data_IF_610711158843
#
_entry.id   IF_610711158843
#
_cell.length_a   1.000
_cell.length_b   1.000
_cell.length_c   1.000
_cell.angle_alpha   90.00
_cell.angle_beta   90.00
_cell.angle_gamma   90.00
#
_symmetry.space_group_name_H-M   'P 1'
#
loop_
_entity.id
_entity.type
_entity.pdbx_description
1 polymer ?
#
# COMPACT_ATOMS: atom_id res chain seq x y z
N UNK A 1 6.34 4.63 -11.19
CA UNK A 1 6.59 3.11 -12.09
C UNK A 1 6.03 3.01 -13.53
N UNK A 2 4.20 2.49 -13.02
CA UNK A 2 3.64 2.22 -14.09
C UNK A 2 3.24 3.68 -15.53
N UNK A 3 2.95 5.04 -14.45
CA UNK A 3 2.61 5.97 -15.42
C UNK A 3 3.75 6.51 -16.33
N UNK A 4 4.52 5.98 -15.76
CA UNK A 4 6.35 6.73 -16.29
C UNK A 4 6.63 5.77 -17.27
N UNK A 5 6.23 4.59 -17.53
CA UNK A 5 6.14 3.40 -18.27
C UNK A 5 5.15 3.58 -19.65
N UNK A 6 3.67 3.85 -19.52
CA UNK A 6 3.11 4.28 -20.10
C UNK A 6 3.08 5.65 -21.39
N UNK A 7 3.95 6.46 -20.54
CA UNK A 7 4.65 7.75 -21.44
C UNK A 7 5.49 7.76 -22.36
N UNK A 8 6.46 6.31 -21.86
CA UNK A 8 7.16 6.51 -22.74
C UNK A 8 7.28 5.46 -23.85
N UNK A 9 6.15 4.58 -23.39
CA UNK A 9 5.82 3.17 -24.45
C UNK A 9 5.24 4.27 -25.97
N UNK A 10 3.81 5.09 -25.00
CA UNK A 10 3.50 5.95 -25.69
C UNK A 10 3.51 6.83 -26.93
N UNK A 11 5.07 7.16 -26.17
CA UNK A 11 6.28 8.10 -26.88
C UNK A 11 6.90 7.75 -28.10
N UNK A 12 6.52 6.26 -28.06
CA UNK A 12 7.24 5.96 -29.41
C UNK A 12 8.97 4.69 -28.29
N UNK A 13 9.10 4.88 -27.75
CA UNK A 13 10.16 4.68 -26.78
C UNK A 13 10.22 2.96 -27.05
N UNK A 14 11.37 2.67 -27.48
CA UNK A 14 11.07 0.91 -27.31
C UNK A 14 10.86 0.54 -25.64
N UNK A 15 9.97 -1.02 -25.61
CA UNK A 15 9.70 -1.32 -24.41
C UNK A 15 10.69 -1.68 -23.37
N UNK A 16 11.75 -1.91 -24.38
CA UNK A 16 13.10 -2.95 -23.03
C UNK A 16 13.60 -1.29 -23.09
N UNK A 17 13.71 -0.31 -23.11
CA UNK A 17 14.74 0.73 -22.93
C UNK A 17 13.71 1.68 -22.04
N UNK A 18 12.29 1.76 -22.15
CA UNK A 18 11.40 2.58 -20.99
C UNK A 18 11.81 1.44 -19.98
N UNK A 19 12.04 0.06 -20.05
CA UNK A 19 11.64 -0.38 -18.53
C UNK A 19 12.93 -0.31 -17.89
N UNK A 20 14.04 0.21 -18.52
CA UNK A 20 15.42 0.18 -17.88
C UNK A 20 15.37 1.88 -17.09
N UNK A 21 14.64 2.31 -18.11
CA UNK A 21 14.43 3.93 -17.25
C UNK A 21 13.99 3.92 -16.09
N UNK A 22 12.78 3.41 -15.96
CA UNK A 22 11.50 2.94 -14.98
C UNK A 22 12.82 2.50 -13.73
N UNK A 23 13.39 1.03 -14.49
CA UNK A 23 14.24 0.84 -13.40
C UNK A 23 14.90 1.27 -12.48
N UNK A 24 15.74 2.55 -13.02
CA UNK A 24 16.82 3.39 -12.52
C UNK A 24 16.16 4.25 -11.91
N UNK A 25 14.98 5.03 -12.28
CA UNK A 25 13.95 5.93 -11.87
C UNK A 25 13.62 5.09 -9.97
N UNK A 26 12.97 3.71 -10.22
CA UNK A 26 12.46 3.17 -9.25
C UNK A 26 13.42 3.52 -7.44
N UNK A 27 14.39 4.24 -7.74
CA UNK A 27 15.40 4.11 -6.01
C UNK A 27 15.43 3.09 -5.20
N UNK A 28 14.71 1.74 -5.72
CA UNK A 28 14.95 0.65 -5.29
C UNK A 28 14.99 -0.43 -5.73
N UNK A 29 17.08 -0.80 -5.25
CA UNK A 29 17.54 -2.40 -5.53
C UNK A 29 16.44 -3.58 -5.58
N UNK A 30 15.73 -3.46 -5.18
CA UNK A 30 14.68 -4.36 -5.15
C UNK A 30 13.79 -4.74 -6.36
N UNK A 31 13.22 -3.48 -6.21
CA UNK A 31 11.91 -3.02 -7.39
C UNK A 31 13.19 -3.13 -9.18
N UNK A 32 14.67 -2.29 -9.01
CA UNK A 32 15.21 -2.31 -10.10
C UNK A 32 15.77 -3.84 -10.41
N UNK A 33 15.95 -4.88 -9.81
CA UNK A 33 15.64 -6.55 -9.86
C UNK A 33 14.82 -6.93 -10.79
N UNK A 34 13.32 -6.34 -10.02
CA UNK A 34 12.49 -7.28 -10.51
C UNK A 34 11.97 -6.55 -11.65
N UNK A 35 12.50 -5.60 -12.35
CA UNK A 35 11.85 -4.56 -13.60
C UNK A 35 12.99 -4.80 -14.75
N UNK A 36 13.72 -5.22 -14.45
CA UNK A 36 15.18 -5.59 -15.33
C UNK A 36 15.12 -7.16 -15.42
N UNK A 37 14.44 -8.09 -14.45
CA UNK A 37 14.37 -9.44 -14.73
C UNK A 37 13.20 -9.72 -15.89
N UNK A 38 12.03 -8.73 -15.71
CA UNK A 38 10.86 -8.84 -16.48
C UNK A 38 11.34 -8.11 -18.06
N UNK A 39 12.47 -7.01 -17.90
CA UNK A 39 12.91 -7.08 -19.14
C UNK A 39 13.51 -7.73 -19.93
N UNK A 40 14.16 -8.64 -19.21
CA UNK A 40 15.13 -9.97 -20.25
C UNK A 40 14.55 -10.65 -20.72
N UNK A 41 12.83 -10.83 -19.92
CA UNK A 41 12.07 -11.92 -20.14
C UNK A 41 11.28 -11.71 -21.41
N UNK A 42 11.17 -10.26 -21.67
CA UNK A 42 10.68 -9.59 -22.71
C UNK A 42 11.73 -9.34 -23.89
N UNK A 43 12.48 -9.54 -23.68
CA UNK A 43 13.89 -9.52 -24.82
C UNK A 43 13.91 -10.78 -25.32
N UNK A 44 13.62 -11.87 -24.48
CA UNK A 44 13.49 -13.22 -25.13
C UNK A 44 12.08 -13.37 -26.00
N UNK A 45 11.25 -12.58 -25.56
CA UNK A 45 9.64 -13.11 -26.54
C UNK A 45 8.62 -14.16 -25.76
N UNK A 46 8.73 -14.03 -24.42
CA UNK A 46 8.05 -14.48 -23.66
C UNK A 46 7.19 -13.60 -22.88
N UNK A 47 5.87 -13.79 -22.49
CA UNK A 47 4.78 -13.64 -22.28
C UNK A 47 5.09 -12.52 -20.63
N UNK A 48 4.81 -11.56 -20.48
CA UNK A 48 5.09 -10.40 -19.31
C UNK A 48 4.76 -11.23 -18.25
N UNK A 49 3.56 -12.28 -18.30
CA UNK A 49 2.94 -12.88 -16.58
C UNK A 49 3.52 -13.45 -16.16
N UNK A 50 4.05 -14.42 -16.92
CA UNK A 50 4.79 -16.08 -16.53
C UNK A 50 5.87 -15.54 -15.60
N UNK A 51 6.98 -14.30 -16.04
CA UNK A 51 8.23 -13.74 -14.50
C UNK A 51 7.37 -12.76 -14.12
N UNK A 52 6.40 -12.46 -13.82
CA UNK A 52 5.29 -11.92 -12.89
C UNK A 52 5.29 -12.89 -11.78
N UNK A 53 4.52 -13.95 -12.39
CA UNK A 53 4.08 -15.16 -11.54
C UNK A 53 5.28 -15.96 -10.59
N UNK A 54 6.72 -15.95 -10.61
CA UNK A 54 7.45 -16.84 -10.24
C UNK A 54 8.30 -15.68 -8.80
N UNK A 55 8.15 -14.18 -9.22
CA UNK A 55 9.12 -13.36 -8.39
C UNK A 55 8.01 -12.94 -7.30
N UNK A 56 6.87 -13.55 -6.45
CA UNK A 56 6.08 -13.29 -5.36
C UNK A 56 6.04 -11.60 -5.16
N UNK A 57 6.26 -10.66 -6.24
CA UNK A 57 6.15 -9.59 -5.86
C UNK A 57 4.57 -9.15 -6.50
N UNK A 58 4.08 -9.85 -7.20
CA UNK A 58 2.65 -9.00 -6.97
C UNK A 58 1.51 -10.12 -6.33
N UNK A 59 0.45 -9.41 -5.51
CA UNK A 59 -0.92 -10.53 -5.40
C UNK A 59 -1.41 -11.35 -5.87
N UNK A 60 -2.02 -12.68 -5.36
CA UNK A 60 -2.28 -13.72 -6.68
C UNK A 60 -3.55 -12.69 -7.06
N UNK A 61 -4.31 -11.84 -6.87
CA UNK A 61 -5.30 -11.74 -7.76
C UNK A 61 -5.07 -10.60 -8.49
N UNK A 62 -3.74 -9.78 -8.86
CA UNK A 62 -3.12 -9.31 -9.77
C UNK A 62 -3.10 -10.20 -10.94
N UNK A 63 -2.34 -11.40 -10.57
CA UNK A 63 -1.90 -12.42 -11.45
C UNK A 63 -3.20 -13.20 -12.03
N UNK A 64 -4.23 -13.40 -11.43
CA UNK A 64 -5.01 -13.72 -12.24
C UNK A 64 -6.15 -13.10 -12.80
N UNK A 65 -6.22 -12.04 -12.60
CA UNK A 65 -6.85 -10.68 -13.62
C UNK A 65 -6.29 -10.44 -14.64
N UNK A 66 -5.07 -10.56 -14.53
CA UNK A 66 -3.80 -10.57 -15.99
C UNK A 66 -4.25 -11.54 -16.88
N UNK A 67 -4.32 -13.07 -16.24
CA UNK A 67 -4.57 -14.78 -16.88
C UNK A 67 -5.97 -14.68 -17.39
N UNK A 68 -6.81 -13.66 -17.21
CA UNK A 68 -8.32 -13.61 -17.57
C UNK A 68 -8.06 -12.93 -18.62
N UNK A 69 -7.85 -11.50 -18.45
CA UNK A 69 -7.32 -10.85 -19.49
C UNK A 69 -6.92 -10.99 -21.05
N UNK A 70 -5.73 -12.01 -20.53
CA UNK A 70 -4.99 -12.52 -21.71
C UNK A 70 -6.29 -13.98 -22.17
N UNK A 71 -6.96 -14.20 -21.07
CA UNK A 71 -7.45 -15.49 -22.31
C UNK A 71 -8.80 -14.64 -22.72
N UNK A 72 -8.90 -13.83 -22.58
CA UNK A 72 -10.51 -13.09 -23.07
C UNK A 72 -10.16 -11.79 -24.02
N UNK A 73 -8.77 -11.95 -24.27
CA UNK A 73 -8.37 -10.55 -25.46
C UNK A 73 -8.53 -9.06 -24.30
N UNK A 74 -9.47 -9.20 -23.12
CA UNK A 74 -9.98 -7.83 -22.57
C UNK A 74 -8.88 -7.43 -21.15
N UNK A 75 -7.35 -7.43 -21.85
CA UNK A 75 -6.19 -7.76 -20.95
C UNK A 75 -5.91 -6.02 -20.30
N UNK A 76 -6.97 -4.76 -21.12
CA UNK A 76 -6.68 -3.33 -20.90
C UNK A 76 -7.65 -2.81 -19.95
N UNK A 77 -8.98 -4.06 -19.82
CA UNK A 77 -10.17 -4.26 -18.90
C UNK A 77 -9.49 -4.43 -17.70
N UNK A 78 -8.95 -5.68 -17.15
CA UNK A 78 -8.10 -5.86 -16.72
C UNK A 78 -7.15 -5.04 -16.24
N UNK A 79 -6.19 -5.11 -16.26
CA UNK A 79 -5.24 -3.89 -15.70
C UNK A 79 -6.29 -2.37 -15.48
N UNK A 80 -6.79 -2.11 -15.88
CA UNK A 80 -7.81 -0.73 -15.48
C UNK A 80 -8.36 -1.64 -14.05
N UNK A 81 -9.44 -2.38 -14.04
CA UNK A 81 -9.74 -2.93 -12.76
C UNK A 81 -8.39 -2.69 -11.74
N UNK A 82 -7.52 -3.70 -11.66
CA UNK A 82 -6.45 -3.70 -11.00
C UNK A 82 -5.86 -2.17 -10.41
N UNK A 83 -5.62 -0.99 -11.11
CA UNK A 83 -4.77 -0.03 -10.69
C UNK A 83 -6.35 0.62 -9.71
N UNK A 84 -7.68 0.72 -10.17
CA UNK A 84 -9.00 1.13 -9.38
C UNK A 84 -8.70 0.02 -8.12
N UNK A 85 -8.70 -1.24 -8.05
CA UNK A 85 -8.42 -1.85 -6.66
C UNK A 85 -7.69 -1.68 -5.64
N UNK A 86 -6.21 -1.22 -6.47
CA UNK A 86 -5.54 -0.37 -5.73
C UNK A 86 -5.09 0.73 -4.58
N UNK A 87 -6.04 1.89 -5.77
CA UNK A 87 -6.28 3.22 -5.37
C UNK A 87 -7.37 2.40 -3.92
N UNK A 88 -8.08 1.68 -4.29
CA UNK A 88 -9.43 2.08 -3.10
C UNK A 88 -8.43 0.77 -2.14
N UNK A 89 -7.66 0.13 -2.11
CA UNK A 89 -6.95 -0.60 -0.99
C UNK A 89 -6.34 0.52 0.06
N UNK A 90 -5.29 1.39 -1.17
CA UNK A 90 -4.39 2.47 -0.55
C UNK A 90 -5.10 3.32 0.83
N UNK A 91 -6.58 3.90 -0.07
CA UNK A 91 -7.43 4.82 0.52
C UNK A 91 -8.03 4.08 1.78
N UNK A 92 -8.49 2.94 2.19
CA UNK A 92 -9.24 1.80 2.97
C UNK A 92 -8.05 2.37 4.12
N UNK A 93 -6.59 1.82 3.30
CA UNK A 93 -5.68 1.40 4.52
C UNK A 93 -4.96 2.89 5.41
N UNK A 94 -5.68 4.05 4.44
CA UNK A 94 -5.20 5.49 4.95
C UNK A 94 -6.49 5.61 5.77
N UNK A 95 -7.58 5.50 5.50
CA UNK A 95 -9.09 5.51 6.41
C UNK A 95 -8.93 4.74 7.85
N UNK A 96 -8.26 3.56 7.87
CA UNK A 96 -8.19 2.52 8.72
C UNK A 96 -7.11 3.11 10.00
N UNK A 97 -6.54 3.25 9.40
CA UNK A 97 -5.06 4.03 10.10
C UNK A 97 -5.59 5.33 10.84
N UNK A 98 -6.42 6.49 9.69
CA UNK A 98 -7.26 7.24 10.66
C UNK A 98 -8.14 7.38 11.61
N UNK A 99 -9.00 6.37 11.50
CA UNK A 99 -10.04 5.89 11.99
C UNK A 99 -9.40 5.15 13.48
N UNK A 100 -8.58 4.76 13.88
CA UNK A 100 -8.03 4.12 14.93
C UNK A 100 -7.25 4.96 15.86
N UNK A 101 -6.76 6.57 15.24
CA UNK A 101 -6.18 7.67 15.79
C UNK A 101 -7.30 8.31 17.09
N UNK A 102 -8.54 8.06 16.46
CA UNK A 102 -9.49 8.95 17.33
C UNK A 102 -9.96 8.03 18.56
N UNK A 103 -9.96 6.91 18.69
CA UNK A 103 -10.44 6.17 20.18
C UNK A 103 -8.90 6.63 20.88
N UNK A 104 -7.74 6.35 20.29
CA UNK A 104 -6.64 6.27 20.99
C UNK A 104 -6.17 7.99 21.38
N UNK A 105 -6.62 8.95 21.28
CA UNK A 105 -6.81 10.32 21.58
C UNK A 105 -7.87 10.49 22.54
N UNK A 106 -8.93 9.99 22.89
CA UNK A 106 -9.84 9.71 23.51
C UNK A 106 -9.54 8.67 24.81
N UNK A 107 -8.83 7.61 24.49
CA UNK A 107 -8.24 7.20 25.37
C UNK A 107 -7.16 8.15 26.13
N UNK A 108 -6.27 8.36 25.85
CA UNK A 108 -5.37 9.34 26.43
C UNK A 108 -5.81 10.35 26.95
N UNK A 109 -7.00 11.21 26.79
CA UNK A 109 -7.70 12.35 27.46
C UNK A 109 -8.45 11.94 28.40
N UNK A 110 -9.17 10.57 28.54
CA UNK A 110 -9.74 10.33 29.32
C UNK A 110 -8.86 9.59 30.65
N UNK A 111 -7.93 8.90 29.95
CA UNK A 111 -6.71 8.70 31.63
C UNK A 111 -6.18 10.12 31.97
N UNK A 112 -5.75 11.36 31.25
CA UNK A 112 -5.22 12.66 31.71
C UNK A 112 -6.59 13.10 33.16
N UNK A 113 -7.63 13.48 32.56
CA UNK A 113 -8.67 13.94 32.86
C UNK A 113 -9.02 13.13 34.25
N UNK A 114 -9.12 11.33 34.07
CA UNK A 114 -9.32 10.66 35.51
C UNK A 114 -8.06 10.87 36.39
N UNK A 115 -6.72 10.96 36.19
CA UNK A 115 -5.43 11.17 36.85
C UNK A 115 -5.73 12.60 37.34
N UNK A 116 -6.47 13.33 37.08
CA UNK A 116 -6.73 14.59 37.43
C UNK A 116 -7.70 14.35 38.66
N UNK A 117 -8.80 13.99 38.36
CA UNK A 117 -9.87 14.02 38.87
C UNK A 117 -9.62 12.91 40.25
N UNK A 118 -8.63 11.88 40.22
CA UNK A 118 -8.38 10.88 41.40
C UNK A 118 -7.56 12.04 42.52
N UNK A 119 -6.82 13.07 41.41
CA UNK A 119 -5.29 13.02 42.31
C UNK A 119 -5.83 14.09 43.04
N UNK A 120 -7.00 14.91 42.75
CA UNK A 120 -8.13 16.20 43.20
C UNK A 120 -9.15 15.67 44.30
N UNK A 121 -9.21 14.43 44.18
CA UNK A 121 -10.70 13.96 44.90
C UNK A 121 -10.09 12.88 46.30
N UNK A 122 -8.81 12.38 45.79
CA UNK A 122 -7.97 11.56 46.99
C UNK A 122 -7.91 12.12 48.18
N UNK A 123 -7.22 13.11 48.64
CA UNK A 123 -7.18 14.04 49.45
C UNK A 123 -8.08 14.40 50.37
N UNK A 124 -9.18 14.72 49.78
CA UNK A 124 -10.37 15.27 50.37
C UNK A 124 -11.19 13.93 50.87
N UNK A 125 -11.25 12.84 50.50
CA UNK A 125 -11.36 11.62 51.24
C UNK A 125 -10.60 11.29 52.25
N UNK A 126 -9.08 11.39 52.46
CA UNK A 126 -8.75 11.38 53.11
C UNK A 126 -8.69 12.66 54.23
N UNK A 127 -9.16 13.51 54.41
CA UNK A 127 -9.19 14.73 55.20
C UNK A 127 -10.45 13.93 55.93
N UNK A 128 -11.50 13.90 54.95
CA UNK A 128 -13.19 13.43 55.60
C UNK A 128 -13.00 12.45 56.71
N UNK A 129 -12.03 11.31 56.19
CA UNK A 129 -12.07 10.11 57.06
C UNK A 129 -11.19 10.45 58.53
N UNK A 130 -10.06 11.45 58.04
CA UNK A 130 -9.54 11.52 59.48
C UNK A 130 -10.43 12.61 60.57
N UNK A 131 -11.51 13.46 59.80
CA UNK A 131 -12.27 14.46 60.66
C UNK A 131 -13.53 13.73 61.55
N UNK A 132 -13.97 12.66 60.58
CA UNK A 132 -14.91 12.07 60.76
C UNK A 132 -14.48 10.65 62.28
N UNK A 133 -13.35 10.45 62.99
CA UNK A 133 -12.95 9.38 63.76
C UNK A 133 -12.99 9.95 65.03
#
# INVERSE_FOLDING_TARGET
GTRTLGTLVGSGVPILDAMEIVAKTAGNKVVEKGVMYARDRVAEGKSIAAPLMEQRLFPKMVIQMIAVGESTGALDVMLTKIADFYDDEVDQAVDSVTSMMEPLIMVVLGGIIGTVMVSMYAPIFSMADNVGG
#
